data_IF_707282462079
#
_entry.id   IF_707282462079
#
_cell.length_a   1.000
_cell.length_b   1.000
_cell.length_c   1.000
_cell.angle_alpha   90.00
_cell.angle_beta   90.00
_cell.angle_gamma   90.00
#
_symmetry.space_group_name_H-M   'P 1'
#
loop_
_entity.id
_entity.type
_entity.pdbx_description
1 polymer ?
#
# COMPACT_ATOMS: atom_id res chain seq x y z
N UNK A 1 -4.00 -14.65 7.85
CA UNK A 1 -4.81 -15.00 8.14
C UNK A 1 -5.78 -15.21 6.82
N UNK A 2 -6.54 -15.96 6.87
CA UNK A 2 -7.43 -15.82 4.89
C UNK A 2 -8.84 -14.85 5.18
N UNK A 3 -8.94 -14.28 4.46
CA UNK A 3 -10.15 -13.31 4.66
C UNK A 3 -11.36 -13.81 4.62
N UNK A 4 -12.16 -14.93 4.78
CA UNK A 4 -13.13 -15.82 4.74
C UNK A 4 -12.98 -16.47 6.04
N UNK A 5 -11.64 -16.36 7.28
CA UNK A 5 -11.91 -17.38 8.16
C UNK A 5 -12.70 -16.89 9.11
N UNK A 6 -13.44 -17.49 9.86
CA UNK A 6 -14.13 -17.51 10.97
C UNK A 6 -13.63 -16.22 12.19
N UNK A 7 -12.05 -16.55 12.18
CA UNK A 7 -11.62 -15.38 13.23
C UNK A 7 -11.17 -14.12 12.71
N UNK A 8 -11.45 -13.90 11.29
CA UNK A 8 -11.52 -12.50 10.85
C UNK A 8 -12.87 -12.30 11.31
N UNK A 9 -13.89 -12.62 10.60
CA UNK A 9 -15.32 -12.63 10.98
C UNK A 9 -15.68 -11.94 12.71
N UNK A 10 -14.89 -12.55 13.67
CA UNK A 10 -15.15 -12.68 14.81
C UNK A 10 -14.19 -10.95 15.67
N UNK A 11 -13.12 -10.96 14.75
CA UNK A 11 -12.30 -9.75 15.13
C UNK A 11 -13.08 -8.74 14.03
N UNK A 12 -13.24 -9.07 13.33
CA UNK A 12 -14.50 -7.64 12.46
C UNK A 12 -15.84 -7.48 13.23
N UNK A 13 -16.25 -7.94 13.98
CA UNK A 13 -17.53 -8.10 14.84
C UNK A 13 -17.01 -7.03 16.01
N UNK A 14 -16.34 -7.55 16.92
CA UNK A 14 -15.24 -6.85 17.84
C UNK A 14 -14.78 -5.62 17.48
N UNK A 15 -13.97 -5.40 16.23
CA UNK A 15 -13.55 -4.26 15.53
C UNK A 15 -14.85 -2.90 15.56
N UNK A 16 -16.33 -3.77 15.08
CA UNK A 16 -17.27 -2.92 15.17
C UNK A 16 -17.87 -2.72 16.02
N UNK A 17 -17.62 -3.30 17.15
CA UNK A 17 -18.61 -2.87 18.63
C UNK A 17 -17.50 -1.38 18.70
N UNK A 18 -16.12 -1.72 19.09
CA UNK A 18 -15.38 -0.86 19.28
C UNK A 18 -15.56 1.28 18.49
N UNK A 19 -15.81 0.17 17.55
CA UNK A 19 -15.91 1.85 16.34
C UNK A 19 -16.93 2.41 16.55
N UNK A 20 -18.53 1.70 16.78
CA UNK A 20 -19.72 2.27 17.62
C UNK A 20 -19.57 3.08 18.74
N UNK A 21 -18.67 2.31 19.80
CA UNK A 21 -18.58 3.24 21.18
C UNK A 21 -17.79 4.21 20.87
N UNK A 22 -17.26 4.49 19.77
CA UNK A 22 -15.78 5.90 19.40
C UNK A 22 -16.88 6.47 18.77
N UNK A 23 -18.42 6.34 18.40
CA UNK A 23 -19.24 7.50 17.39
C UNK A 23 -19.07 8.48 18.20
N UNK A 24 -18.91 8.95 19.44
CA UNK A 24 -18.68 10.95 19.70
C UNK A 24 -17.59 11.31 19.44
N UNK A 25 -16.99 10.58 18.96
CA UNK A 25 -15.73 11.59 18.47
C UNK A 25 -14.58 11.05 16.88
N UNK A 26 -14.95 11.43 15.86
CA UNK A 26 -14.22 11.34 14.59
C UNK A 26 -13.07 10.73 14.63
N UNK A 27 -12.44 11.48 15.59
CA UNK A 27 -10.79 11.73 15.67
C UNK A 27 -10.49 10.43 16.40
N UNK A 28 -11.09 9.37 17.14
CA UNK A 28 -10.85 8.13 17.65
C UNK A 28 -11.63 7.00 16.86
N UNK A 29 -12.65 7.11 16.17
CA UNK A 29 -12.70 6.26 14.90
C UNK A 29 -11.98 6.39 13.98
N UNK A 30 -11.20 7.32 12.97
CA UNK A 30 -10.63 7.39 11.90
C UNK A 30 -9.28 6.54 12.93
N UNK A 31 -8.55 7.24 14.17
CA UNK A 31 -7.51 5.96 14.55
C UNK A 31 -7.61 4.50 15.20
N UNK A 32 -9.16 4.23 15.40
CA UNK A 32 -9.26 3.09 15.44
C UNK A 32 -9.06 2.40 13.95
N UNK A 33 -9.80 2.59 12.93
CA UNK A 33 -10.11 2.70 11.21
C UNK A 33 -8.72 2.07 10.76
N UNK A 34 -7.80 3.11 10.74
CA UNK A 34 -6.52 3.18 10.29
C UNK A 34 -5.54 1.57 10.87
N UNK A 35 -5.66 1.99 12.17
CA UNK A 35 -4.92 1.30 12.98
C UNK A 35 -5.33 -0.40 12.92
N UNK A 36 -6.86 -0.92 13.00
CA UNK A 36 -7.16 -2.21 12.62
C UNK A 36 -7.13 -2.23 11.28
N UNK A 37 -6.73 -1.37 10.20
CA UNK A 37 -6.33 -1.95 9.03
C UNK A 37 -5.46 -2.33 8.87
N UNK A 38 -4.42 -1.35 9.14
CA UNK A 38 -2.64 -1.98 9.09
C UNK A 38 -2.53 -3.01 10.16
N UNK A 39 -2.94 -3.38 11.25
CA UNK A 39 -2.97 -4.52 11.66
C UNK A 39 -3.83 -5.94 11.09
N UNK A 40 -4.47 -5.64 10.31
CA UNK A 40 -4.96 -6.44 9.62
C UNK A 40 -4.04 -6.89 8.53
N UNK A 41 -3.19 -6.01 7.81
CA UNK A 41 -2.45 -6.36 6.75
C UNK A 41 -1.46 -6.67 7.36
N UNK A 42 -0.91 -6.48 8.27
CA UNK A 42 0.28 -7.12 9.19
C UNK A 42 0.30 -8.45 8.99
N UNK A 43 -1.19 -9.07 9.38
CA UNK A 43 -1.34 -10.21 9.87
C UNK A 43 -1.42 -11.13 8.59
N UNK A 44 -1.27 -10.83 7.36
CA UNK A 44 -0.86 -10.72 6.20
C UNK A 44 0.30 -11.24 5.33
N UNK A 45 0.57 -10.12 5.71
CA UNK A 45 2.15 -9.62 5.45
C UNK A 45 2.84 -8.42 6.12
N UNK A 46 3.56 -8.50 6.83
CA UNK A 46 4.42 -7.38 7.99
C UNK A 46 5.03 -6.39 6.77
N UNK A 47 5.64 -7.11 5.36
CA UNK A 47 6.78 -6.24 4.66
C UNK A 47 5.48 -5.54 3.82
N UNK A 48 4.71 -6.12 3.69
CA UNK A 48 2.93 -5.11 2.40
C UNK A 48 2.89 -3.95 3.35
N UNK A 49 2.46 -3.89 5.10
CA UNK A 49 2.07 -3.16 5.97
C UNK A 49 2.72 -1.76 5.72
N UNK A 50 4.18 -2.61 5.80
CA UNK A 50 5.20 -1.32 6.33
C UNK A 50 5.56 -0.57 4.51
N UNK A 51 5.39 -1.46 3.68
CA UNK A 51 5.26 -0.84 2.95
C UNK A 51 4.22 0.48 2.50
N UNK A 52 3.12 -0.17 2.39
CA UNK A 52 1.84 0.33 2.66
C UNK A 52 2.07 1.64 3.45
N UNK A 53 2.66 1.95 4.79
CA UNK A 53 2.67 2.88 5.74
C UNK A 53 3.42 3.91 5.08
N UNK A 54 4.29 3.62 3.92
CA UNK A 54 6.06 4.37 3.92
C UNK A 54 4.82 5.18 2.71
N UNK A 55 4.56 3.70 1.44
CA UNK A 55 3.46 5.17 0.81
C UNK A 55 2.51 5.91 1.44
N UNK A 56 1.54 5.54 2.17
CA UNK A 56 0.68 6.50 2.55
C UNK A 56 1.46 7.55 3.24
N UNK A 57 2.36 7.90 3.68
CA UNK A 57 2.88 8.94 4.52
C UNK A 57 3.70 9.79 3.56
N UNK A 58 4.13 9.33 2.20
CA UNK A 58 4.81 9.55 1.07
C UNK A 58 3.94 10.84 0.40
N UNK A 59 2.55 9.51 -0.09
CA UNK A 59 1.63 10.54 -0.54
C UNK A 59 0.58 11.84 0.35
N UNK A 60 1.09 11.21 1.81
CA UNK A 60 -0.08 12.56 2.28
C UNK A 60 1.25 14.01 2.20
N UNK A 61 2.55 13.24 2.06
CA UNK A 61 3.54 14.57 2.21
C UNK A 61 3.55 15.75 0.87
N UNK A 62 3.14 14.24 -0.36
CA UNK A 62 3.41 15.45 -1.15
C UNK A 62 1.51 16.03 -1.67
N UNK A 63 0.63 15.33 -1.08
CA UNK A 63 -0.37 16.32 -1.07
C UNK A 63 -0.43 17.51 0.07
N UNK A 64 0.18 17.78 1.11
CA UNK A 64 0.32 18.87 1.95
C UNK A 64 0.99 19.96 0.70
N UNK A 65 2.37 19.34 -0.08
CA UNK A 65 3.32 20.08 -0.39
C UNK A 65 2.25 20.72 -1.62
N UNK A 66 1.28 20.19 -2.41
CA UNK A 66 0.69 20.52 -3.35
C UNK A 66 -0.56 21.26 -2.87
N UNK A 67 -1.12 21.55 -1.17
CA UNK A 67 -1.95 22.66 -0.61
C UNK A 67 -1.25 24.01 -0.33
N UNK A 68 0.51 23.59 -0.04
CA UNK A 68 0.50 24.64 0.89
C UNK A 68 1.99 25.46 0.11
N UNK A 69 1.94 25.11 -1.42
CA UNK A 69 3.22 25.56 -2.08
C UNK A 69 2.89 26.42 -3.31
N UNK A 70 3.85 27.07 -4.15
CA UNK A 70 3.58 27.94 -4.84
C UNK A 70 3.64 26.98 -6.53
N UNK A 71 4.10 25.63 -6.59
CA UNK A 71 4.38 24.71 -7.58
C UNK A 71 3.76 23.95 -7.48
N UNK A 72 2.33 24.18 -7.33
CA UNK A 72 0.92 22.41 -7.02
C UNK A 72 1.14 22.10 -8.13
N UNK A 73 0.98 22.51 -9.69
CA UNK A 73 1.72 21.43 -10.68
C UNK A 73 2.52 20.20 -10.84
N UNK A 74 3.62 20.94 -10.51
CA UNK A 74 5.08 20.40 -10.29
C UNK A 74 4.66 18.89 -9.48
N UNK A 75 4.21 19.54 -8.53
CA UNK A 75 3.67 18.02 -6.86
C UNK A 75 2.95 17.74 -6.77
N UNK A 76 2.30 17.98 -7.97
CA UNK A 76 1.03 16.81 -8.47
C UNK A 76 1.78 15.83 -9.96
N UNK A 77 2.16 16.42 -10.70
CA UNK A 77 3.21 15.36 -11.49
C UNK A 77 3.99 14.58 -11.09
N UNK A 78 4.95 14.73 -9.91
CA UNK A 78 5.21 13.76 -8.76
C UNK A 78 4.71 13.19 -8.24
N UNK A 79 3.75 13.61 -7.69
CA UNK A 79 2.49 12.52 -7.32
C UNK A 79 1.77 11.37 -8.05
N UNK A 80 1.56 11.86 -9.14
CA UNK A 80 1.17 10.74 -10.14
C UNK A 80 2.34 9.86 -10.52
N UNK A 81 3.36 10.67 -10.55
CA UNK A 81 4.54 9.53 -11.02
C UNK A 81 4.64 8.75 -10.05
N UNK A 82 4.74 9.35 -8.73
CA UNK A 82 4.91 8.18 -7.39
C UNK A 82 3.69 7.04 -7.67
N UNK A 83 2.29 7.39 -7.72
CA UNK A 83 1.34 6.55 -8.08
C UNK A 83 1.63 5.69 -8.89
N UNK A 84 1.70 5.94 -9.97
CA UNK A 84 2.42 5.01 -11.37
C UNK A 84 3.18 3.93 -11.14
N UNK A 85 4.50 4.91 -10.51
CA UNK A 85 5.15 3.82 -10.24
C UNK A 85 5.37 2.92 -8.81
N UNK A 86 4.64 3.33 -8.00
CA UNK A 86 4.51 2.04 -7.16
C UNK A 86 3.26 0.95 -8.15
N UNK A 87 2.53 1.55 -8.72
CA UNK A 87 1.10 1.25 -9.36
C UNK A 87 1.91 -0.22 -10.59
N UNK A 88 3.07 0.26 -11.26
CA UNK A 88 3.93 -0.48 -11.76
C UNK A 88 4.57 -2.04 -11.28
N UNK A 89 5.45 -1.59 -10.06
CA UNK A 89 5.88 -2.19 -9.37
C UNK A 89 4.94 -3.46 -8.35
N UNK A 90 4.26 -2.88 -8.11
CA UNK A 90 2.91 -4.13 -7.77
C UNK A 90 2.11 -4.94 -8.70
N UNK A 91 1.74 -4.28 -9.67
CA UNK A 91 0.86 -4.66 -10.35
C UNK A 91 1.57 -5.20 -12.09
N UNK A 92 2.71 -4.48 -12.05
CA UNK A 92 3.04 -5.50 -13.45
C UNK A 92 4.36 -5.71 -13.97
N UNK A 93 4.94 -5.36 -12.64
CA UNK A 93 6.83 -5.99 -12.40
C UNK A 93 7.01 -7.66 -12.51
N UNK A 94 5.81 -8.41 -12.20
CA UNK A 94 6.19 -9.27 -12.93
C UNK A 94 6.03 -10.14 -14.01
N UNK A 95 4.91 -9.34 -14.55
CA UNK A 95 4.58 -9.47 -16.05
C UNK A 95 6.22 -8.57 -16.94
N UNK A 96 6.60 -7.92 -16.21
CA UNK A 96 7.67 -7.43 -17.14
C UNK A 96 9.45 -8.15 -16.55
N UNK A 97 9.13 -9.07 -15.69
CA UNK A 97 10.16 -9.44 -15.10
C UNK A 97 10.99 -9.88 -16.42
N UNK A 98 10.37 -11.04 -16.98
CA UNK A 98 10.96 -11.69 -18.06
C UNK A 98 12.03 -10.99 -19.16
N UNK A 99 11.09 -9.31 -19.58
CA UNK A 99 11.74 -9.17 -20.89
C UNK A 99 12.36 -8.38 -19.71
N UNK A 100 12.60 -7.46 -18.78
CA UNK A 100 13.80 -7.44 -17.98
C UNK A 100 14.47 -7.98 -17.99
N UNK A 101 14.94 -9.26 -17.32
CA UNK A 101 15.89 -9.53 -17.32
C UNK A 101 16.56 -10.40 -18.86
N UNK A 102 15.58 -10.47 -19.60
CA UNK A 102 16.07 -10.77 -21.07
C UNK A 102 17.47 -9.71 -21.52
N UNK A 103 16.67 -8.29 -20.96
CA UNK A 103 17.50 -6.99 -21.18
C UNK A 103 18.54 -6.90 -20.43
N UNK A 104 18.49 -7.12 -19.34
CA UNK A 104 19.85 -7.44 -18.27
C UNK A 104 20.72 -8.18 -19.42
N UNK A 105 20.13 -9.36 -19.46
CA UNK A 105 21.66 -10.75 -20.13
C UNK A 105 22.08 -9.93 -21.64
N UNK A 106 21.17 -8.95 -22.36
CA UNK A 106 21.57 -8.36 -23.67
C UNK A 106 23.04 -7.57 -22.87
N UNK A 107 22.49 -6.49 -21.78
CA UNK A 107 23.90 -5.52 -21.74
C UNK A 107 25.14 -6.26 -20.51
N UNK A 108 24.97 -7.64 -20.30
CA UNK A 108 25.51 -8.67 -19.42
C UNK A 108 25.87 -8.23 -18.13
N UNK A 109 24.70 -7.40 -17.78
CA UNK A 109 24.08 -7.10 -16.63
C UNK A 109 24.02 -8.70 -15.26
N UNK A 110 25.04 -9.14 -14.97
CA UNK A 110 24.29 -10.23 -14.24
C UNK A 110 23.57 -9.86 -12.96
N UNK A 111 22.72 -9.27 -13.10
CA UNK A 111 21.48 -9.59 -12.01
C UNK A 111 20.33 -10.21 -12.08
N UNK A 112 20.05 -11.20 -11.29
CA UNK A 112 18.51 -11.89 -11.41
C UNK A 112 17.41 -11.17 -10.41
N UNK A 113 16.80 -10.72 -11.62
CA UNK A 113 15.66 -10.00 -10.84
C UNK A 113 14.82 -10.54 -10.01
N UNK A 114 14.86 -10.43 -8.72
CA UNK A 114 14.20 -11.01 -7.55
C UNK A 114 12.77 -11.60 -8.22
N UNK A 115 12.23 -12.84 -7.56
CA UNK A 115 10.56 -12.88 -7.61
C UNK A 115 10.27 -12.38 -6.36
N UNK A 116 8.99 -11.27 -6.99
CA UNK A 116 8.49 -10.39 -6.08
C UNK A 116 6.96 -11.58 -5.75
N UNK A 117 7.07 -12.76 -5.27
CA UNK A 117 5.83 -13.61 -4.94
C UNK A 117 4.63 -12.45 -4.05
N UNK A 118 4.80 -11.01 -4.58
CA UNK A 118 3.41 -10.58 -3.87
C UNK A 118 2.23 -11.53 -3.99
N UNK A 119 1.26 -12.16 -2.98
CA UNK A 119 0.26 -13.28 -2.83
C UNK A 119 -0.38 -11.86 -3.38
N UNK A 120 -1.02 -11.97 -3.87
CA UNK A 120 -2.45 -11.19 -4.83
C UNK A 120 -2.55 -9.61 -4.67
N UNK A 121 -3.32 -9.33 -5.18
CA UNK A 121 -3.50 -7.66 -4.90
C UNK A 121 -4.55 -7.35 -3.62
N UNK A 122 -4.12 -7.40 -2.57
CA UNK A 122 -5.01 -7.21 -1.10
C UNK A 122 -5.36 -5.39 -1.87
N UNK A 123 -6.26 -5.57 -2.73
CA UNK A 123 -6.97 -4.36 -2.92
C UNK A 123 -6.48 -3.27 -2.93
N UNK A 124 -5.38 -3.16 -3.90
CA UNK A 124 -4.55 -2.37 -5.02
C UNK A 124 -5.17 -1.96 -5.98
N UNK A 125 -6.43 -2.61 -6.67
CA UNK A 125 -7.02 -2.09 -7.50
C UNK A 125 -7.86 -1.44 -7.67
#
# INVERSE_FOLDING_TARGET
>A
MSYLSIEFAFGFLIFFIFYWLFASDTRWQNILLLSASFALLASFSLGFAAHLAVYSCVIYALSVLIAYTDYQRFWLVVSVAVAVVNLFIFKYLDFFREYLQALFDFFDVNYLLPAMEIIMPIGIS
#
